data_IF_576459656216
#
_entry.id   IF_576459656216
#
_cell.length_a   1.000
_cell.length_b   1.000
_cell.length_c   1.000
_cell.angle_alpha   90.00
_cell.angle_beta   90.00
_cell.angle_gamma   90.00
#
_symmetry.space_group_name_H-M   'P 1'
#
loop_
_entity.id
_entity.type
_entity.pdbx_description
1 polymer ?
#
# COMPACT_ATOMS: atom_id res chain seq x y z
N UNK A 1 -10.77 3.01 -17.38
CA UNK A 1 -9.47 1.41 -17.16
C UNK A 1 -9.55 0.35 -18.11
N UNK A 2 -10.86 -0.37 -18.19
CA UNK A 2 -11.26 -1.70 -19.74
C UNK A 2 -10.37 -0.71 -20.23
N UNK A 3 -11.09 0.18 -21.37
CA UNK A 3 -10.37 0.71 -22.28
C UNK A 3 -9.08 0.99 -22.60
N UNK A 4 -8.57 1.43 -21.41
CA UNK A 4 -6.99 1.42 -21.39
C UNK A 4 -6.06 0.26 -20.86
N UNK A 5 -6.34 -0.91 -20.32
CA UNK A 5 -6.24 -2.09 -20.21
C UNK A 5 -6.24 -2.82 -21.91
N UNK A 6 -7.08 -2.82 -22.66
CA UNK A 6 -7.51 -3.05 -23.84
C UNK A 6 -6.25 -2.18 -24.66
N UNK A 7 -6.24 -1.17 -24.94
CA UNK A 7 -5.10 -0.08 -25.69
C UNK A 7 -3.94 -0.85 -25.40
N UNK A 8 -3.91 -0.95 -23.87
CA UNK A 8 -2.32 -1.54 -23.47
C UNK A 8 -1.82 -3.22 -24.05
N UNK A 9 -3.10 -3.95 -24.59
CA UNK A 9 -2.59 -5.01 -24.77
C UNK A 9 -3.00 -6.21 -23.29
N UNK A 10 -3.32 -5.45 -22.06
CA UNK A 10 -3.36 -6.72 -20.90
C UNK A 10 -4.40 -6.67 -20.83
N UNK A 11 -4.92 -7.98 -20.22
CA UNK A 11 -6.17 -8.89 -20.09
C UNK A 11 -6.62 -8.98 -21.28
N UNK A 12 -8.04 -10.01 -21.24
CA UNK A 12 -8.61 -9.62 -22.28
C UNK A 12 -10.16 -10.09 -22.02
N UNK A 13 -11.00 -9.69 -22.56
CA UNK A 13 -12.71 -9.43 -21.96
C UNK A 13 -13.06 -10.71 -21.10
N UNK A 14 -12.76 -11.43 -21.20
CA UNK A 14 -13.24 -12.76 -19.70
C UNK A 14 -12.60 -12.69 -18.50
N UNK A 15 -11.55 -11.41 -18.45
CA UNK A 15 -10.73 -11.45 -17.55
C UNK A 15 -10.66 -10.16 -16.49
N UNK A 16 -11.17 -8.65 -17.38
CA UNK A 16 -11.54 -7.49 -16.86
C UNK A 16 -12.70 -7.58 -15.37
N UNK A 17 -13.70 -8.17 -15.82
CA UNK A 17 -14.33 -8.27 -14.36
C UNK A 17 -13.41 -8.62 -13.34
N UNK A 18 -12.50 -9.85 -13.20
CA UNK A 18 -12.05 -10.30 -12.38
C UNK A 18 -11.00 -8.96 -11.93
N UNK A 19 -9.83 -8.59 -12.50
CA UNK A 19 -9.29 -7.67 -12.63
C UNK A 19 -10.26 -6.74 -11.75
N UNK A 20 -11.14 -5.96 -12.46
CA UNK A 20 -11.47 -4.71 -11.72
C UNK A 20 -12.57 -5.23 -9.63
N UNK A 21 -13.05 -6.86 -9.93
CA UNK A 21 -13.25 -7.21 -8.41
C UNK A 21 -12.03 -7.19 -7.58
N UNK A 22 -10.69 -7.85 -8.32
CA UNK A 22 -9.92 -7.84 -7.26
C UNK A 22 -8.97 -6.99 -6.63
N UNK A 23 -8.76 -5.68 -7.68
CA UNK A 23 -8.29 -4.66 -6.86
C UNK A 23 -9.15 -3.90 -5.95
N UNK A 24 -10.17 -4.20 -5.77
CA UNK A 24 -11.53 -3.27 -5.04
C UNK A 24 -11.41 -4.48 -3.89
N UNK A 25 -11.87 -5.83 -3.93
CA UNK A 25 -11.66 -6.62 -2.81
C UNK A 25 -10.11 -6.88 -2.27
N UNK A 26 -9.54 -6.04 -2.29
CA UNK A 26 -7.97 -6.34 -1.62
C UNK A 26 -8.20 -4.56 -1.05
N UNK A 27 -8.87 -3.81 -1.14
CA UNK A 27 -8.86 -2.58 -0.76
C UNK A 27 -7.53 -2.28 -1.33
N UNK A 28 -6.94 -1.57 -2.42
CA UNK A 28 -6.08 -1.11 -3.54
C UNK A 28 -6.78 -0.21 -4.32
N UNK A 29 -8.46 0.05 -4.65
CA UNK A 29 -9.24 1.03 -5.19
C UNK A 29 -10.53 1.04 -4.24
N UNK A 30 -10.95 2.22 -4.11
CA UNK A 30 -12.31 2.47 -4.17
C UNK A 30 -12.93 3.03 -4.98
N UNK A 31 -14.39 2.54 -5.33
CA UNK A 31 -15.15 2.86 -6.06
C UNK A 31 -16.17 4.44 -5.70
N UNK A 32 -15.37 5.60 -6.28
CA UNK A 32 -16.49 6.83 -5.69
C UNK A 32 -16.98 7.66 -7.40
N UNK A 33 -18.19 7.48 -7.13
CA UNK A 33 -18.98 8.44 -8.46
C UNK A 33 -19.07 7.87 -9.13
N UNK A 34 -18.65 6.26 -9.35
CA UNK A 34 -18.56 5.23 -10.76
C UNK A 34 -17.01 5.41 -11.39
N UNK A 35 -16.37 5.97 -10.50
CA UNK A 35 -14.64 6.19 -10.83
C UNK A 35 -14.52 5.52 -9.63
N UNK A 36 -12.97 4.73 -10.27
CA UNK A 36 -12.15 4.10 -9.47
C UNK A 36 -10.96 4.98 -9.10
N UNK A 37 -10.41 5.16 -7.61
CA UNK A 37 -9.93 5.95 -7.16
C UNK A 37 -8.92 5.23 -6.32
N UNK A 38 -7.41 4.96 -6.05
CA UNK A 38 -6.59 4.45 -5.57
C UNK A 38 -6.52 4.81 -4.35
N UNK A 39 -6.48 3.86 -3.11
CA UNK A 39 -6.28 4.02 -1.90
C UNK A 39 -5.17 4.18 -1.52
N UNK A 40 -4.82 4.73 -0.16
CA UNK A 40 -3.07 4.78 0.40
C UNK A 40 -2.94 3.44 0.00
N UNK A 41 -3.26 2.57 0.84
CA UNK A 41 -2.36 0.49 0.18
C UNK A 41 -2.03 0.72 -1.01
N UNK A 42 -3.52 0.96 -1.88
CA UNK A 42 -3.08 0.62 -3.48
C UNK A 42 -1.63 1.59 -4.12
N UNK A 43 -1.39 3.26 -3.75
CA UNK A 43 -0.26 3.61 -4.02
C UNK A 43 1.01 2.89 -2.84
N UNK A 44 0.87 2.44 -1.66
CA UNK A 44 2.03 1.74 -1.18
C UNK A 44 2.58 0.88 -1.83
N UNK A 45 1.60 -0.37 -2.08
CA UNK A 45 1.81 -1.89 -2.98
C UNK A 45 2.24 -1.64 -3.91
N UNK A 46 1.85 -0.60 -5.05
CA UNK A 46 1.81 -0.03 -6.88
C UNK A 46 3.67 -0.03 -6.48
N UNK A 47 4.03 1.39 -5.45
CA UNK A 47 5.42 2.01 -5.63
C UNK A 47 6.35 0.70 -5.05
N UNK A 48 5.86 -0.35 -3.66
CA UNK A 48 6.69 -1.04 -3.38
C UNK A 48 6.89 -2.02 -5.16
N UNK A 49 6.17 -2.85 -5.42
CA UNK A 49 6.29 -3.60 -6.72
C UNK A 49 7.18 -2.97 -7.61
N UNK A 50 6.86 -1.52 -8.06
CA UNK A 50 7.44 -0.90 -9.17
C UNK A 50 9.18 -0.76 -8.90
N UNK A 51 8.82 -0.40 -7.41
CA UNK A 51 10.63 -0.79 -7.12
C UNK A 51 11.40 -1.81 -7.54
N UNK A 52 10.64 -3.01 -6.70
CA UNK A 52 11.18 -4.09 -6.43
C UNK A 52 11.14 -5.27 -8.11
N UNK A 53 10.11 -4.94 -8.58
CA UNK A 53 9.96 -5.68 -10.25
C UNK A 53 9.90 -4.88 -11.58
N UNK A 54 10.76 -4.27 -11.47
CA UNK A 54 10.62 -2.96 -12.49
C UNK A 54 10.27 -3.95 -13.88
N UNK A 55 10.82 -4.75 -14.21
CA UNK A 55 10.44 -5.43 -15.12
C UNK A 55 9.18 -6.52 -15.68
N UNK A 56 8.67 -6.94 -14.25
CA UNK A 56 7.80 -7.56 -14.38
C UNK A 56 6.20 -6.22 -14.16
N UNK A 57 6.15 -5.08 -13.48
CA UNK A 57 5.74 -4.29 -13.46
C UNK A 57 5.62 -3.17 -14.80
N UNK A 58 6.21 -3.82 -15.76
CA UNK A 58 6.51 -2.70 -17.33
C UNK A 58 4.85 -3.34 -17.87
N UNK A 59 4.27 -2.67 -18.74
CA UNK A 59 3.06 -2.72 -19.19
C UNK A 59 3.40 -3.46 -20.54
N UNK A 60 4.18 -3.12 -21.18
CA UNK A 60 4.72 -4.22 -22.72
C UNK A 60 4.97 -5.12 -22.06
N UNK A 61 5.86 -5.79 -20.86
CA UNK A 61 5.93 -6.86 -20.28
C UNK A 61 4.56 -7.88 -20.46
N UNK A 62 3.47 -7.72 -19.27
CA UNK A 62 2.48 -7.97 -19.77
C UNK A 62 1.75 -8.40 -20.88
N UNK A 63 1.42 -7.32 -21.83
CA UNK A 63 1.11 -7.34 -22.66
C UNK A 63 1.82 -8.53 -23.94
N UNK A 64 3.13 -8.68 -23.70
CA UNK A 64 3.85 -9.87 -24.07
C UNK A 64 3.55 -10.84 -23.65
N UNK A 65 3.45 -11.23 -22.56
CA UNK A 65 3.11 -12.46 -21.65
C UNK A 65 1.65 -13.07 -22.24
N UNK A 66 0.72 -11.96 -21.93
CA UNK A 66 -0.68 -12.35 -23.01
C UNK A 66 -0.45 -12.74 -24.31
N UNK A 67 0.05 -12.34 -25.23
CA UNK A 67 0.42 -12.90 -26.48
C UNK A 67 1.18 -13.84 -26.24
N UNK A 68 1.91 -14.54 -25.55
CA UNK A 68 2.53 -15.76 -25.24
C UNK A 68 1.81 -16.91 -24.63
N UNK A 69 1.03 -16.26 -24.05
CA UNK A 69 -0.25 -16.99 -23.48
C UNK A 69 -1.28 -17.74 -24.81
N UNK A 70 -1.63 -17.03 -25.46
CA UNK A 70 -2.33 -16.94 -26.48
C UNK A 70 -1.84 -18.05 -27.39
N UNK A 71 -0.46 -17.86 -28.02
CA UNK A 71 0.33 -18.65 -28.88
C UNK A 71 0.49 -19.97 -28.39
N UNK A 72 0.78 -20.16 -26.86
CA UNK A 72 0.68 -21.51 -26.19
C UNK A 72 -0.61 -22.17 -26.14
N UNK A 73 -1.62 -21.47 -26.11
CA UNK A 73 -3.08 -21.95 -26.48
C UNK A 73 -3.60 -22.63 -27.93
N UNK A 74 -2.97 -21.65 -29.29
CA UNK A 74 -2.96 -22.31 -30.23
C UNK A 74 -1.54 -23.47 -30.23
N UNK A 75 -1.38 -23.98 -29.38
CA UNK A 75 0.11 -24.92 -29.85
C UNK A 75 1.03 -24.57 -30.11
N UNK A 76 1.38 -23.28 -30.69
CA UNK A 76 2.76 -22.87 -31.61
C UNK A 76 3.28 -22.18 -30.52
N UNK A 77 3.28 -22.42 -29.14
CA UNK A 77 4.44 -22.07 -28.28
C UNK A 77 4.64 -23.21 -26.94
N UNK A 78 5.58 -23.51 -26.73
CA UNK A 78 6.18 -24.30 -26.00
C UNK A 78 5.83 -23.64 -24.29
N UNK A 79 4.46 -24.04 -23.50
CA UNK A 79 4.49 -23.31 -22.26
C UNK A 79 5.26 -23.72 -21.58
N UNK A 80 6.44 -24.85 -21.01
CA UNK A 80 7.08 -25.36 -20.42
C UNK A 80 8.18 -24.35 -20.48
N UNK A 81 8.57 -24.37 -21.93
CA UNK A 81 10.06 -22.60 -21.83
C UNK A 81 9.47 -21.88 -21.47
N UNK A 82 8.21 -21.21 -21.92
CA UNK A 82 8.08 -19.88 -21.31
C UNK A 82 7.58 -20.15 -19.84
N UNK A 83 7.22 -20.94 -18.92
CA UNK A 83 7.41 -21.01 -17.75
C UNK A 83 8.58 -21.25 -16.98
N UNK A 84 9.83 -21.49 -17.82
CA UNK A 84 10.87 -21.68 -17.55
C UNK A 84 12.20 -20.05 -17.60
N UNK A 85 12.08 -19.81 -18.90
CA UNK A 85 12.40 -18.37 -19.69
C UNK A 85 11.44 -17.23 -18.45
N UNK A 86 10.69 -17.52 -18.05
CA UNK A 86 9.93 -16.44 -16.95
C UNK A 86 10.81 -16.50 -15.49
N UNK A 87 10.88 -17.96 -15.31
CA UNK A 87 11.55 -18.14 -13.76
C UNK A 87 12.45 -17.53 -13.60
N UNK A 88 13.46 -17.68 -14.62
CA UNK A 88 14.86 -17.54 -14.61
C UNK A 88 15.13 -16.28 -14.54
N UNK A 89 14.46 -15.80 -14.89
CA UNK A 89 14.64 -13.90 -15.10
C UNK A 89 13.45 -13.81 -13.85
N UNK A 90 13.09 -14.00 -12.94
CA UNK A 90 12.24 -13.69 -11.86
C UNK A 90 12.81 -13.95 -10.56
N UNK A 91 13.07 -15.25 -10.66
CA UNK A 91 13.76 -16.07 -9.66
C UNK A 91 15.25 -14.99 -8.59
N UNK A 92 15.85 -14.28 -9.67
CA UNK A 92 17.03 -13.24 -8.76
C UNK A 92 16.21 -12.15 -8.29
N UNK A 93 15.50 -11.79 -9.29
CA UNK A 93 14.76 -10.60 -8.53
C UNK A 93 13.66 -10.62 -7.40
N UNK A 94 13.05 -11.59 -6.92
CA UNK A 94 12.49 -12.55 -6.08
C UNK A 94 13.16 -12.14 -4.78
N UNK A 95 15.19 -13.19 -5.09
CA UNK A 95 15.85 -13.06 -3.99
C UNK A 95 16.34 -12.07 -3.72
N UNK A 96 16.43 -10.62 -4.20
CA UNK A 96 16.95 -9.47 -3.60
C UNK A 96 15.91 -8.52 -3.42
N UNK A 97 14.46 -8.93 -3.98
CA UNK A 97 13.02 -8.03 -3.25
C UNK A 97 12.83 -8.72 -2.01
N UNK A 98 13.25 -9.78 -1.53
CA UNK A 98 12.76 -10.33 -0.20
C UNK A 98 14.32 -9.91 1.05
N UNK A 99 15.41 -9.86 0.23
CA UNK A 99 16.46 -9.01 1.15
C UNK A 99 16.26 -7.24 1.17
N UNK A 100 16.16 -7.01 0.16
CA UNK A 100 15.61 -5.54 0.10
C UNK A 100 14.48 -4.53 -0.20
N UNK A 101 13.05 -5.29 0.29
CA UNK A 101 12.21 -4.83 -0.62
C UNK A 101 11.60 -3.99 0.83
N UNK A 102 11.33 -2.54 0.46
CA UNK A 102 11.07 -1.96 1.95
C UNK A 102 9.57 -1.18 1.46
N UNK A 103 8.90 -1.00 2.69
CA UNK A 103 7.73 -0.52 2.69
C UNK A 103 8.17 1.09 2.72
N UNK A 104 7.51 1.94 1.41
CA UNK A 104 7.74 3.05 1.34
C UNK A 104 6.94 4.31 2.77
N UNK A 105 8.55 4.94 3.03
CA UNK A 105 7.75 6.12 3.79
C UNK A 105 7.68 7.26 3.48
N UNK A 106 6.67 7.92 3.42
CA UNK A 106 5.95 9.32 3.27
C UNK A 106 6.68 10.35 4.42
N UNK A 107 7.43 10.95 4.16
CA UNK A 107 7.77 12.16 5.32
C UNK A 107 6.94 13.22 5.45
N UNK A 108 6.57 13.38 6.53
CA UNK A 108 5.41 14.48 6.73
C UNK A 108 5.90 15.78 7.18
N UNK A 109 5.61 16.71 6.85
CA UNK A 109 5.76 18.24 7.77
C UNK A 109 5.87 18.28 9.59
N UNK A 110 5.36 16.98 10.06
CA UNK A 110 5.32 16.98 11.47
C UNK A 110 6.63 16.67 12.12
N UNK A 111 6.88 17.21 13.24
CA UNK A 111 8.26 17.44 14.53
C UNK A 111 7.87 16.11 15.01
N UNK A 112 9.08 15.40 15.18
CA UNK A 112 8.91 14.37 16.54
C UNK A 112 9.00 15.14 17.13
N UNK A 113 8.14 15.00 18.83
CA UNK A 113 8.11 15.23 20.27
C UNK A 113 9.09 14.93 21.12
N UNK A 114 9.64 14.23 20.45
CA UNK A 114 11.01 13.27 21.44
C UNK A 114 12.23 13.57 20.94
N UNK A 115 12.30 14.29 19.84
CA UNK A 115 14.08 14.46 18.64
C UNK A 115 13.54 15.96 18.10
N UNK A 116 12.94 16.45 17.63
CA UNK A 116 12.58 17.04 16.86
C UNK A 116 12.60 16.83 15.57
N UNK A 117 12.94 15.67 15.19
CA UNK A 117 13.32 15.36 13.28
C UNK A 117 11.90 14.99 13.27
N UNK A 118 11.71 15.10 11.55
CA UNK A 118 10.79 14.95 11.18
C UNK A 118 9.71 13.53 11.12
N UNK A 119 8.85 13.65 11.74
CA UNK A 119 7.92 11.96 11.23
C UNK A 119 7.90 11.69 10.12
N UNK A 120 7.73 10.29 10.07
CA UNK A 120 7.59 9.69 8.73
C UNK A 120 5.80 8.81 8.53
N UNK A 121 5.13 8.75 7.47
CA UNK A 121 3.82 7.68 7.91
C UNK A 121 4.78 6.68 7.12
N UNK A 122 4.51 5.78 8.24
CA UNK A 122 4.99 4.25 8.18
C UNK A 122 3.37 2.91 8.08
N UNK A 123 3.69 2.33 7.03
CA UNK A 123 2.68 1.18 6.61
C UNK A 123 3.30 0.75 7.42
N UNK A 124 2.10 -0.47 8.45
CA UNK A 124 2.67 -1.38 8.84
C UNK A 124 1.27 -2.71 9.71
N UNK A 125 1.44 -3.86 9.18
CA UNK A 125 0.07 -5.15 8.65
C UNK A 125 -1.17 -4.05 7.67
N UNK A 126 -2.05 -3.31 8.60
CA UNK A 126 -3.49 -2.63 7.93
C UNK A 126 -3.51 -1.18 8.00
N UNK A 127 -2.67 -0.39 8.46
CA UNK A 127 -2.48 0.85 8.82
C UNK A 127 -1.21 1.54 8.95
N UNK A 128 -1.33 2.88 8.56
CA UNK A 128 0.02 3.55 8.75
C UNK A 128 -0.01 4.02 10.07
N UNK A 129 1.32 4.31 10.70
CA UNK A 129 1.14 4.87 11.79
C UNK A 129 2.44 6.25 11.71
N UNK A 130 2.84 7.28 12.52
CA UNK A 130 3.88 8.26 12.63
C UNK A 130 5.23 7.38 13.22
N UNK A 131 6.06 7.34 12.45
CA UNK A 131 7.40 7.08 13.00
C UNK A 131 8.69 8.18 12.78
N UNK A 132 9.48 8.50 13.59
CA UNK A 132 10.81 9.15 13.81
C UNK A 132 11.52 8.93 12.48
N UNK A 133 11.98 9.39 11.66
CA UNK A 133 12.85 9.64 10.63
C UNK A 133 14.27 9.20 10.96
N UNK A 134 14.84 9.54 12.79
CA UNK A 134 15.64 9.14 12.83
C UNK A 134 15.60 7.39 13.63
N UNK A 135 14.79 6.82 13.33
CA UNK A 135 14.88 5.40 13.93
C UNK A 135 16.06 4.30 13.21
N UNK A 136 16.80 3.48 14.10
CA UNK A 136 16.52 3.32 15.64
C UNK A 136 16.63 4.30 16.44
N UNK A 137 17.77 4.98 16.29
CA UNK A 137 18.24 6.26 17.69
C UNK A 137 17.35 7.00 18.05
N UNK A 138 16.06 7.05 17.60
CA UNK A 138 15.01 8.02 18.17
C UNK A 138 13.62 6.78 17.90
N UNK A 139 13.41 5.99 19.06
CA UNK A 139 12.08 5.46 19.10
C UNK A 139 10.63 5.58 19.03
N UNK A 140 10.61 6.93 18.78
CA UNK A 140 9.25 7.79 18.67
C UNK A 140 8.00 6.54 17.83
N UNK A 141 7.49 6.16 18.16
CA UNK A 141 6.01 6.12 17.31
C UNK A 141 4.93 6.63 17.87
N UNK A 142 3.81 6.54 17.02
CA UNK A 142 2.37 7.19 17.37
C UNK A 142 1.42 6.49 16.28
N UNK A 143 0.13 6.52 16.84
CA UNK A 143 -0.97 6.11 15.87
C UNK A 143 -1.12 7.86 15.16
N UNK A 144 -1.65 7.80 13.82
CA UNK A 144 -1.96 8.82 12.70
C UNK A 144 -3.29 9.98 13.69
N UNK A 145 -4.23 9.16 14.09
CA UNK A 145 -5.00 10.14 14.75
C UNK A 145 -4.64 10.11 16.28
N UNK A 146 -4.14 10.05 16.64
CA UNK A 146 -3.35 11.00 18.12
C UNK A 146 -2.86 11.78 17.96
N UNK A 147 -2.15 12.53 16.88
CA UNK A 147 -1.54 13.39 16.16
C UNK A 147 -2.21 14.57 15.71
N UNK A 148 -3.35 14.14 15.33
CA UNK A 148 -4.63 14.95 14.58
C UNK A 148 -5.31 15.45 15.75
N UNK A 149 -5.37 15.28 17.35
CA UNK A 149 -6.09 15.86 18.13
C UNK A 149 -5.79 17.24 18.34
N UNK A 150 -6.41 18.07 17.33
CA UNK A 150 -6.69 19.95 18.15
C UNK A 150 -7.44 19.69 19.34
N UNK A 151 -6.78 20.13 20.59
CA UNK A 151 -7.44 20.60 21.78
C UNK A 151 -8.34 21.63 21.75
N UNK A 152 -8.33 22.34 20.45
CA UNK A 152 -9.21 23.40 19.93
C UNK A 152 -10.96 22.94 19.95
N UNK A 153 -10.80 21.60 19.43
CA UNK A 153 -11.64 20.78 18.64
C UNK A 153 -12.61 20.66 19.72
N UNK A 154 -12.38 20.69 21.07
CA UNK A 154 -13.29 20.05 22.55
C UNK A 154 -13.14 21.32 23.08
N UNK A 155 -14.90 20.94 23.93
CA UNK A 155 -15.21 21.75 24.81
C UNK A 155 -13.65 22.29 25.66
N UNK A 156 -14.35 23.62 25.74
CA UNK A 156 -12.90 24.47 26.71
C UNK A 156 -12.84 23.83 28.41
N UNK A 157 -13.82 22.70 29.20
CA UNK A 157 -13.95 22.42 30.18
C UNK A 157 -13.28 20.73 29.98
N UNK A 158 -13.02 20.61 28.98
CA UNK A 158 -13.11 18.87 28.83
C UNK A 158 -11.84 18.31 29.12
N UNK A 159 -12.02 17.48 30.75
CA UNK A 159 -10.35 16.84 30.87
C UNK A 159 -9.72 16.19 30.12
N UNK A 160 -8.23 16.84 30.29
CA UNK A 160 -7.45 15.82 29.21
C UNK A 160 -6.27 15.06 29.81
N UNK A 161 -7.05 15.52 31.71
CA UNK A 161 -6.33 14.68 32.50
C UNK A 161 -6.86 13.50 33.13
N UNK A 162 -8.17 13.12 32.58
CA UNK A 162 -9.17 12.68 33.38
C UNK A 162 -8.06 10.90 33.72
N UNK A 163 -8.69 10.41 34.70
CA UNK A 163 -8.01 8.81 35.11
C UNK A 163 -9.30 8.19 34.85
N UNK A 164 -8.72 6.90 34.74
CA UNK A 164 -9.61 5.81 34.47
C UNK A 164 -10.55 5.69 36.30
N UNK A 165 -11.82 5.10 36.04
CA UNK A 165 -12.60 5.68 37.71
C UNK A 165 -12.17 3.54 38.06
N UNK A 166 -11.97 2.74 36.99
CA UNK A 166 -11.17 1.35 37.61
C UNK A 166 -10.15 1.01 38.04
N UNK A 167 -9.03 1.43 37.41
CA UNK A 167 -7.64 1.28 37.37
C UNK A 167 -6.40 2.59 37.67
N UNK A 168 -7.38 3.21 37.54
CA UNK A 168 -6.48 5.15 37.80
C UNK A 168 -5.64 5.49 37.16
N UNK A 169 -5.14 5.14 35.77
CA UNK A 169 -4.09 5.11 34.55
C UNK A 169 -5.13 6.46 33.89
N UNK A 170 -4.16 7.11 33.06
CA UNK A 170 -4.74 8.03 32.41
C UNK A 170 -5.37 7.44 31.20
N UNK A 171 -6.72 8.05 31.01
CA UNK A 171 -7.14 8.05 29.93
C UNK A 171 -6.98 8.64 28.28
N UNK A 172 -7.08 8.37 27.29
CA UNK A 172 -6.66 8.63 26.24
C UNK A 172 -7.66 8.83 25.57
N UNK A 173 -7.93 10.08 24.86
CA UNK A 173 -9.18 9.85 23.61
C UNK A 173 -8.59 9.42 22.46
N UNK A 174 -9.79 8.62 21.73
CA UNK A 174 -9.82 8.41 20.51
C UNK A 174 -11.33 8.33 20.02
N UNK A 175 -10.82 8.47 18.73
CA UNK A 175 -12.14 8.55 17.73
C UNK A 175 -12.54 7.13 17.36
N UNK A 176 -13.94 7.22 17.67
CA UNK A 176 -14.62 6.18 17.26
C UNK A 176 -15.36 6.32 16.31
N UNK A 177 -16.30 5.11 16.03
CA UNK A 177 -17.18 4.65 14.80
C UNK A 177 -18.01 5.93 14.57
N UNK A 178 -18.37 6.49 15.84
CA UNK A 178 -19.44 7.76 16.14
C UNK A 178 -19.07 9.08 16.07
N UNK A 179 -17.96 9.40 16.30
CA UNK A 179 -17.07 10.78 16.80
C UNK A 179 -16.35 10.83 17.81
#
# INVERSE_FOLDING_TARGET
MVKELEKSGIGRPSTYATIMNKIQSRDYTVKENGRLKPTELGFVIAQMLETSFQQIMNIGFTATMEDDLELVAEAKKNWKKLIQDFWMQFYPTLEIAEKEAFVPRITTDKDCPKCGSKLQKVWHKTKYFYGCSKYPECDFSAPIEELHFNKEDYAPDFDWEQKCPICGNPMKVRHGKFG
#
